data_IF_069989301489
#
_entry.id   IF_069989301489
#
_cell.length_a   1.000
_cell.length_b   1.000
_cell.length_c   1.000
_cell.angle_alpha   90.00
_cell.angle_beta   90.00
_cell.angle_gamma   90.00
#
_symmetry.space_group_name_H-M   'P 1'
#
loop_
_entity.id
_entity.type
_entity.pdbx_description
1 polymer ?
#
# COMPACT_ATOMS: atom_id res chain seq x y z
N UNK A 1 31.98 -18.09 13.43
CA UNK A 1 31.83 -18.31 11.84
C UNK A 1 31.64 -19.53 11.22
N UNK A 2 30.61 -20.35 11.92
CA UNK A 2 31.29 -21.65 12.18
C UNK A 2 30.14 -22.21 11.26
N UNK A 3 28.53 -20.94 10.87
CA UNK A 3 27.61 -22.02 9.99
C UNK A 3 28.35 -21.64 8.33
N UNK A 4 29.33 -20.78 7.93
CA UNK A 4 29.59 -20.80 7.28
C UNK A 4 30.89 -21.87 6.79
N UNK A 5 31.52 -22.05 7.38
CA UNK A 5 32.20 -23.72 7.25
C UNK A 5 31.91 -24.57 7.43
N UNK A 6 30.15 -24.93 8.19
CA UNK A 6 29.66 -26.08 8.16
C UNK A 6 28.88 -26.51 6.31
N UNK A 7 28.23 -24.85 6.22
CA UNK A 7 27.65 -24.95 5.14
C UNK A 7 29.16 -25.54 3.07
N UNK A 8 30.12 -24.69 3.80
CA UNK A 8 31.28 -24.81 2.62
C UNK A 8 31.42 -26.51 2.85
N UNK A 9 31.71 -26.97 4.09
CA UNK A 9 32.15 -28.44 4.20
C UNK A 9 30.74 -29.37 3.57
N UNK A 10 29.46 -29.15 3.70
CA UNK A 10 28.53 -29.40 3.10
C UNK A 10 28.04 -29.66 1.60
N UNK A 11 28.47 -28.53 0.96
CA UNK A 11 28.62 -28.25 -0.36
C UNK A 11 30.17 -28.69 -0.83
N UNK A 12 30.98 -29.32 0.02
CA UNK A 12 32.10 -29.84 -0.92
C UNK A 12 33.10 -28.96 -1.43
N UNK A 13 32.74 -27.47 -1.06
CA UNK A 13 33.53 -26.27 -1.83
C UNK A 13 34.79 -25.63 -0.99
N UNK A 14 35.66 -25.01 -1.34
CA UNK A 14 36.92 -24.43 -1.07
C UNK A 14 36.20 -22.67 -1.08
N UNK A 15 36.86 -22.14 0.09
CA UNK A 15 36.63 -20.73 -0.35
C UNK A 15 36.82 -20.06 -1.60
N UNK A 16 37.65 -20.14 -2.32
CA UNK A 16 38.29 -20.39 -3.44
C UNK A 16 37.48 -20.22 -4.81
N UNK A 17 36.24 -20.98 -4.10
CA UNK A 17 35.72 -21.31 -5.66
C UNK A 17 34.49 -20.80 -5.57
N UNK A 18 34.13 -19.60 -4.47
CA UNK A 18 33.56 -18.49 -4.25
C UNK A 18 33.50 -17.66 -4.94
N UNK A 19 32.32 -17.01 -5.75
CA UNK A 19 32.40 -16.04 -7.05
C UNK A 19 32.53 -14.96 -6.48
N UNK A 20 31.18 -15.06 -5.71
CA UNK A 20 30.53 -13.46 -5.38
C UNK A 20 29.70 -13.79 -3.75
N UNK A 21 29.74 -12.59 -2.61
CA UNK A 21 29.73 -12.85 -1.46
C UNK A 21 28.95 -11.77 -1.36
N UNK A 22 27.22 -12.07 -1.61
CA UNK A 22 25.99 -11.05 -1.83
C UNK A 22 25.44 -11.03 -0.12
N UNK A 23 25.19 -10.00 0.22
CA UNK A 23 24.99 -9.36 2.01
C UNK A 23 23.31 -9.01 1.23
N UNK A 24 22.60 -10.07 2.45
CA UNK A 24 20.93 -9.85 2.93
C UNK A 24 20.63 -9.93 4.17
N UNK A 25 19.33 -9.24 4.58
CA UNK A 25 19.20 -8.92 5.74
C UNK A 25 19.95 -7.52 6.82
N UNK A 26 19.02 -6.55 7.22
CA UNK A 26 19.56 -5.27 7.93
C UNK A 26 20.70 -5.60 8.44
N UNK A 27 20.82 -6.92 9.45
CA UNK A 27 22.29 -7.27 10.60
C UNK A 27 23.26 -7.00 9.39
N UNK A 28 24.00 -7.38 8.37
CA UNK A 28 24.59 -7.56 7.35
C UNK A 28 25.19 -6.20 7.05
N UNK A 29 24.51 -4.97 7.82
CA UNK A 29 24.81 -3.59 7.82
C UNK A 29 26.20 -3.25 8.85
N UNK A 30 25.81 -4.35 10.02
CA UNK A 30 26.59 -3.87 11.00
C UNK A 30 28.55 -4.05 10.14
N UNK A 31 29.32 -2.81 10.34
CA UNK A 31 30.92 -2.90 10.01
C UNK A 31 31.35 -4.21 10.66
N UNK A 32 31.60 -4.59 11.55
CA UNK A 32 31.97 -5.99 12.20
C UNK A 32 31.70 -7.29 11.72
N UNK A 33 30.45 -7.40 11.33
CA UNK A 33 30.09 -8.44 10.63
C UNK A 33 31.12 -8.63 8.99
N UNK A 34 30.44 -7.47 8.82
CA UNK A 34 31.52 -7.38 7.25
C UNK A 34 32.92 -8.12 7.28
N UNK A 35 33.24 -7.08 8.47
CA UNK A 35 35.20 -6.89 8.13
C UNK A 35 35.46 -8.81 8.49
N UNK A 36 34.53 -9.34 9.43
CA UNK A 36 34.48 -10.52 9.58
C UNK A 36 34.92 -11.73 8.47
N UNK A 37 33.35 -11.26 7.49
CA UNK A 37 33.73 -11.76 6.78
C UNK A 37 34.47 -11.58 5.67
N UNK A 38 34.84 -10.23 5.09
CA UNK A 38 35.84 -10.26 4.57
C UNK A 38 37.61 -10.94 5.31
N UNK A 39 37.83 -10.82 6.42
CA UNK A 39 39.01 -12.06 6.72
C UNK A 39 38.56 -13.14 6.40
N UNK A 40 37.24 -13.52 6.72
CA UNK A 40 37.21 -15.27 6.61
C UNK A 40 37.15 -15.47 4.98
N UNK A 41 36.75 -14.99 3.99
CA UNK A 41 37.10 -15.00 2.58
C UNK A 41 38.64 -14.26 1.76
N UNK A 42 39.68 -14.38 3.09
CA UNK A 42 40.84 -13.08 2.10
C UNK A 42 40.97 -12.25 1.76
N UNK A 43 40.42 -11.72 2.26
CA UNK A 43 39.93 -9.88 1.66
C UNK A 43 38.78 -9.65 0.83
N UNK A 44 38.67 -10.68 0.14
CA UNK A 44 37.01 -10.68 -0.68
C UNK A 44 36.19 -9.55 -0.59
N UNK A 45 35.97 -8.89 -1.84
CA UNK A 45 35.19 -7.35 -1.54
C UNK A 45 33.78 -8.02 -1.52
N UNK A 46 33.05 -7.68 -0.84
CA UNK A 46 31.68 -7.91 -0.57
C UNK A 46 30.46 -6.93 -1.41
N UNK A 47 29.88 -7.78 -2.29
CA UNK A 47 29.03 -7.64 -3.13
C UNK A 47 27.50 -7.00 -2.36
N UNK A 48 27.39 -5.84 -2.88
CA UNK A 48 26.43 -4.87 -2.59
C UNK A 48 25.15 -4.29 -3.52
N UNK A 49 25.10 -4.78 -4.63
CA UNK A 49 24.55 -4.59 -6.14
C UNK A 49 23.32 -4.61 -5.70
N UNK A 50 22.81 -5.47 -4.69
CA UNK A 50 21.13 -5.68 -3.80
C UNK A 50 21.28 -5.21 -2.86
N UNK A 51 19.62 -4.44 -2.76
CA UNK A 51 19.50 -4.40 -1.25
C UNK A 51 19.14 -4.85 -0.37
N UNK A 52 19.99 -4.89 0.74
CA UNK A 52 20.18 -6.03 1.56
C UNK A 52 17.99 -6.21 2.01
N UNK A 53 17.52 -5.26 2.22
CA UNK A 53 16.68 -5.25 3.10
C UNK A 53 15.38 -6.29 2.06
N UNK A 54 15.20 -5.67 0.77
CA UNK A 54 14.30 -6.06 -0.16
C UNK A 54 14.86 -6.72 -0.91
N UNK A 55 15.76 -7.70 -1.52
CA UNK A 55 16.60 -8.76 -1.84
C UNK A 55 15.55 -10.03 -1.47
N UNK A 56 15.22 -10.53 -0.44
CA UNK A 56 14.20 -11.37 -0.03
C UNK A 56 12.65 -11.19 -0.48
N UNK A 57 12.32 -10.03 -0.79
CA UNK A 57 10.66 -9.78 -0.89
C UNK A 57 11.06 -9.94 -2.37
N UNK A 58 11.72 -9.26 -3.42
CA UNK A 58 12.04 -9.58 -4.87
C UNK A 58 12.55 -10.77 -5.33
N UNK A 59 12.66 -12.04 -4.40
CA UNK A 59 13.07 -12.93 -4.73
C UNK A 59 11.41 -14.20 -4.78
N UNK A 60 10.93 -13.55 -3.69
CA UNK A 60 9.71 -14.05 -3.48
C UNK A 60 8.64 -14.34 -4.26
N UNK A 61 8.43 -12.35 -4.48
CA UNK A 61 7.79 -12.22 -5.47
C UNK A 61 8.01 -12.82 -7.59
N UNK A 62 9.41 -13.26 -7.58
CA UNK A 62 9.63 -13.47 -8.46
C UNK A 62 9.18 -15.29 -8.59
N UNK A 63 9.24 -16.05 -7.23
CA UNK A 63 8.59 -17.35 -7.32
C UNK A 63 7.03 -16.72 -7.51
N UNK A 64 6.23 -15.94 -7.16
CA UNK A 64 4.58 -16.23 -6.76
C UNK A 64 5.24 -15.73 -7.96
N UNK A 65 5.01 -14.97 -8.89
CA UNK A 65 4.93 -14.63 -10.22
C UNK A 65 5.34 -15.62 -11.17
N UNK A 66 6.27 -16.95 -10.85
CA UNK A 66 6.41 -18.08 -11.79
C UNK A 66 4.93 -19.23 -11.26
N UNK A 67 4.50 -18.92 -9.73
CA UNK A 67 3.10 -20.03 -9.38
C UNK A 67 1.89 -19.59 -10.25
N UNK A 68 1.78 -18.38 -10.46
CA UNK A 68 0.66 -17.89 -10.76
C UNK A 68 0.40 -17.75 -12.77
N UNK A 69 2.06 -17.90 -13.25
CA UNK A 69 2.00 -17.95 -14.66
C UNK A 69 2.17 -16.78 -15.07
N UNK A 70 2.49 -15.47 -14.35
CA UNK A 70 2.88 -14.12 -14.84
C UNK A 70 4.20 -13.75 -15.42
N UNK A 71 5.08 -14.77 -15.38
CA UNK A 71 6.07 -14.27 -15.65
C UNK A 71 6.34 -13.82 -17.09
N UNK A 72 7.14 -12.13 -17.23
CA UNK A 72 7.44 -11.76 -18.38
C UNK A 72 8.59 -12.72 -19.21
N UNK A 73 8.41 -12.41 -20.76
CA UNK A 73 9.56 -13.53 -21.59
C UNK A 73 11.00 -13.26 -21.10
N UNK A 74 11.63 -12.47 -20.94
CA UNK A 74 12.46 -12.00 -19.50
C UNK A 74 13.06 -12.51 -18.49
N UNK A 75 12.28 -13.56 -17.90
CA UNK A 75 12.24 -13.94 -16.50
C UNK A 75 12.03 -15.73 -16.67
N UNK A 76 11.70 -16.06 -17.82
CA UNK A 76 11.55 -17.41 -18.48
C UNK A 76 12.47 -18.63 -18.14
N UNK A 77 13.86 -18.06 -18.40
CA UNK A 77 15.09 -18.76 -18.03
C UNK A 77 15.55 -18.98 -16.30
N UNK A 78 14.89 -18.47 -15.51
CA UNK A 78 15.23 -18.62 -13.93
C UNK A 78 14.14 -19.99 -13.63
N UNK A 79 15.23 -21.35 -13.32
CA UNK A 79 14.27 -22.64 -12.82
C UNK A 79 14.28 -22.44 -10.67
N UNK A 80 13.29 -21.52 -10.79
CA UNK A 80 13.16 -21.80 -9.05
C UNK A 80 11.96 -22.52 -8.76
N UNK A 81 12.93 -24.23 -7.90
CA UNK A 81 11.88 -24.87 -7.56
C UNK A 81 11.15 -24.51 -6.25
N UNK A 82 9.81 -25.34 -6.36
CA UNK A 82 9.04 -24.94 -5.01
C UNK A 82 9.82 -26.42 -3.89
N UNK A 83 10.24 -25.67 -2.38
CA UNK A 83 10.41 -26.99 -1.80
C UNK A 83 9.91 -26.23 -0.20
N UNK A 84 8.93 -25.99 0.00
CA UNK A 84 8.23 -25.82 1.09
C UNK A 84 9.18 -26.64 2.36
N UNK A 85 10.07 -27.63 2.11
CA UNK A 85 10.21 -27.99 3.28
C UNK A 85 9.59 -29.26 4.21
N UNK A 86 7.67 -28.71 4.06
CA UNK A 86 7.48 -29.53 4.53
C UNK A 86 6.84 -31.25 4.29
N UNK A 87 7.40 -32.05 5.54
CA UNK A 87 6.91 -33.50 5.84
C UNK A 87 5.73 -33.96 5.71
N UNK A 88 5.07 -34.21 4.48
CA UNK A 88 4.00 -35.03 4.32
C UNK A 88 4.05 -36.50 4.69
N UNK A 89 3.52 -37.28 5.58
CA UNK A 89 3.39 -38.67 6.02
C UNK A 89 2.26 -39.05 5.71
N UNK A 90 1.72 -40.28 4.74
CA UNK A 90 0.70 -40.78 4.45
C UNK A 90 1.12 -42.27 4.61
N UNK A 91 0.13 -42.70 4.92
CA UNK A 91 -0.01 -44.48 5.19
C UNK A 91 -0.84 -45.14 4.15
N UNK A 92 -0.66 -45.92 3.34
CA UNK A 92 -1.15 -46.53 2.22
C UNK A 92 -1.33 -47.98 2.47
N UNK A 93 -1.93 -49.07 2.98
CA UNK A 93 -2.37 -50.54 3.43
C UNK A 93 -2.20 -51.13 2.42
N UNK A 94 -1.18 -51.53 1.89
CA UNK A 94 -1.13 -52.58 0.62
C UNK A 94 -2.10 -53.95 0.57
N UNK A 95 -2.52 -54.80 1.48
CA UNK A 95 -3.53 -55.29 1.52
C UNK A 95 -5.23 -55.41 0.60
N UNK A 96 -5.64 -54.09 1.00
CA UNK A 96 -6.72 -53.76 0.34
C UNK A 96 -6.19 -52.82 -0.29
N UNK A 97 -6.83 -53.19 -2.04
CA UNK A 97 -6.72 -52.25 -3.30
C UNK A 97 -7.36 -50.69 -2.96
N UNK A 98 -7.94 -50.47 -1.79
CA UNK A 98 -8.70 -49.00 -0.94
C UNK A 98 -7.48 -48.32 -0.46
N UNK A 99 -7.58 -47.09 -1.15
CA UNK A 99 -6.27 -46.49 -0.34
C UNK A 99 -7.18 -45.91 1.08
N UNK A 100 -7.34 -46.00 2.29
CA UNK A 100 -7.88 -44.73 3.41
C UNK A 100 -7.20 -44.07 3.44
N UNK A 101 -7.78 -42.82 3.26
CA UNK A 101 -7.39 -41.24 3.47
C UNK A 101 -6.25 -40.85 4.07
N UNK A 102 -5.43 -40.35 3.96
CA UNK A 102 -4.42 -39.01 4.07
C UNK A 102 -4.54 -38.62 5.99
N UNK A 103 -4.33 -39.44 6.55
CA UNK A 103 -4.40 -38.93 7.78
C UNK A 103 -3.35 -37.81 8.07
N UNK A 104 -3.38 -36.67 7.74
CA UNK A 104 -2.13 -35.89 8.32
C UNK A 104 -1.57 -35.52 9.52
N UNK A 105 -0.93 -36.30 10.18
CA UNK A 105 -1.16 -36.31 11.86
C UNK A 105 -0.08 -35.11 12.33
N UNK A 106 -0.77 -33.96 12.67
CA UNK A 106 -0.27 -32.64 13.14
C UNK A 106 0.68 -32.88 14.11
N UNK A 107 1.88 -32.67 13.69
CA UNK A 107 3.34 -32.79 14.96
C UNK A 107 3.28 -31.44 15.79
N UNK A 108 3.02 -31.84 17.25
CA UNK A 108 3.18 -30.78 17.95
C UNK A 108 3.18 -29.57 17.55
N UNK A 109 2.57 -28.57 17.49
CA UNK A 109 3.31 -26.94 17.21
C UNK A 109 2.49 -26.60 16.13
N UNK A 110 1.44 -27.39 14.69
CA UNK A 110 0.76 -26.89 13.81
C UNK A 110 -0.62 -26.65 14.73
N UNK A 111 -1.36 -25.72 13.97
CA UNK A 111 -2.94 -25.63 14.76
C UNK A 111 -3.52 -26.18 14.00
N UNK A 112 -4.97 -26.49 14.78
CA UNK A 112 -5.86 -27.55 14.47
C UNK A 112 -6.76 -26.71 13.20
N UNK A 113 -7.59 -27.59 12.01
CA UNK A 113 -8.10 -26.86 11.21
C UNK A 113 -9.29 -25.82 12.63
N UNK A 114 -9.93 -26.05 12.85
CA UNK A 114 -10.53 -25.30 13.82
C UNK A 114 -10.12 -23.74 14.11
N UNK A 115 -8.74 -24.19 14.63
CA UNK A 115 -7.95 -23.24 15.15
C UNK A 115 -7.81 -22.35 13.88
N UNK A 116 -7.51 -22.64 12.64
CA UNK A 116 -7.06 -21.75 11.62
C UNK A 116 -8.49 -21.30 11.27
N UNK A 117 -9.49 -21.33 11.21
CA UNK A 117 -10.40 -21.31 10.72
C UNK A 117 -11.08 -20.12 11.84
N UNK A 118 -10.81 -20.11 13.00
CA UNK A 118 -10.90 -19.22 13.89
C UNK A 118 -10.19 -18.12 13.58
N UNK A 119 -8.69 -18.07 13.56
CA UNK A 119 -7.82 -17.02 12.95
C UNK A 119 -8.13 -16.74 11.84
N UNK A 120 -8.93 -17.27 10.59
CA UNK A 120 -9.30 -16.44 9.69
C UNK A 120 -10.85 -15.69 10.06
N UNK A 121 -11.59 -16.03 10.51
CA UNK A 121 -12.60 -15.75 10.96
C UNK A 121 -12.05 -14.02 11.36
N UNK A 122 -11.34 -14.37 13.09
CA UNK A 122 -10.83 -12.93 13.45
C UNK A 122 -10.10 -11.84 12.47
N UNK A 123 -9.27 -12.51 11.50
CA UNK A 123 -8.45 -11.22 10.72
C UNK A 123 -9.82 -11.19 9.80
N UNK A 124 -10.56 -11.76 9.50
CA UNK A 124 -11.10 -11.30 8.64
C UNK A 124 -12.37 -10.24 9.13
N UNK A 125 -12.54 -9.74 10.41
CA UNK A 125 -12.91 -8.71 11.29
C UNK A 125 -12.64 -7.78 11.33
N UNK A 126 -11.13 -7.85 11.85
CA UNK A 126 -10.25 -6.87 12.14
C UNK A 126 -9.89 -6.26 10.73
N UNK A 127 -9.73 -7.03 9.16
CA UNK A 127 -10.17 -5.91 8.15
C UNK A 127 -10.79 -4.97 7.99
N UNK A 128 -12.21 -5.63 8.71
CA UNK A 128 -13.76 -4.54 8.69
C UNK A 128 -13.85 -3.64 9.26
N UNK A 129 -12.99 -3.94 10.33
CA UNK A 129 -12.77 -2.76 11.49
C UNK A 129 -11.62 -1.60 10.77
N UNK A 130 -10.66 -2.29 9.99
CA UNK A 130 -9.49 -1.21 9.79
C UNK A 130 -10.47 -0.78 8.78
N UNK A 131 -10.75 -0.98 7.46
CA UNK A 131 -11.57 -0.55 6.49
C UNK A 131 -13.09 0.56 6.81
N UNK A 132 -13.93 0.36 8.31
CA UNK A 132 -14.71 1.45 8.54
C UNK A 132 -13.89 2.45 9.03
N UNK A 133 -12.44 2.27 9.48
CA UNK A 133 -11.32 3.45 10.28
C UNK A 133 -11.03 3.85 9.02
N UNK A 134 -10.81 3.30 8.03
CA UNK A 134 -10.01 4.02 7.23
C UNK A 134 -11.04 4.82 6.14
N UNK A 135 -12.11 4.62 5.97
CA UNK A 135 -13.55 5.37 5.61
C UNK A 135 -13.71 6.57 6.26
N UNK A 136 -14.01 6.17 7.41
CA UNK A 136 -14.05 7.15 8.52
C UNK A 136 -12.98 8.56 8.63
N UNK A 137 -12.10 8.14 8.43
CA UNK A 137 -10.36 8.66 8.47
C UNK A 137 -10.83 9.89 6.91
N UNK A 138 -10.75 8.94 5.95
CA UNK A 138 -11.26 9.49 4.56
C UNK A 138 -12.22 10.27 4.30
N UNK A 139 -13.87 9.97 5.48
CA UNK A 139 -14.77 11.27 5.43
C UNK A 139 -14.15 12.47 6.24
N UNK A 140 -12.88 12.18 7.22
CA UNK A 140 -12.75 13.31 7.99
C UNK A 140 -12.26 14.52 6.94
N UNK A 141 -10.44 13.59 6.45
CA UNK A 141 -9.66 14.55 6.11
C UNK A 141 -10.30 14.86 4.59
N UNK A 142 -11.01 14.36 3.60
CA UNK A 142 -11.97 14.96 2.79
C UNK A 142 -12.52 16.08 3.05
N UNK A 143 -13.39 16.39 4.55
CA UNK A 143 -13.94 17.45 4.81
C UNK A 143 -13.17 18.50 5.74
N UNK A 144 -12.00 18.22 6.20
CA UNK A 144 -10.87 19.23 6.59
C UNK A 144 -10.51 19.69 5.33
N UNK A 145 -10.10 19.25 4.44
CA UNK A 145 -9.35 19.54 3.52
C UNK A 145 -10.80 21.05 2.57
N UNK A 146 -12.29 20.24 2.61
CA UNK A 146 -12.88 20.91 1.70
C UNK A 146 -13.29 22.45 2.85
N UNK A 147 -13.41 22.48 4.00
CA UNK A 147 -13.23 23.56 5.47
C UNK A 147 -12.64 24.33 4.74
N UNK A 148 -11.11 23.71 4.63
CA UNK A 148 -9.78 24.82 4.34
C UNK A 148 -9.47 25.16 2.71
N UNK A 149 -9.91 24.80 2.01
CA UNK A 149 -10.47 25.38 0.25
C UNK A 149 -11.74 26.45 0.71
N UNK A 150 -12.95 26.13 1.34
CA UNK A 150 -14.01 27.28 1.31
C UNK A 150 -13.21 28.50 1.97
N UNK A 151 -12.72 28.20 3.12
CA UNK A 151 -11.79 28.90 3.97
C UNK A 151 -11.32 30.22 3.12
N UNK A 152 -10.46 29.78 2.28
CA UNK A 152 -9.48 30.28 1.69
C UNK A 152 -9.91 31.07 0.70
N UNK A 153 -11.37 30.64 -0.31
CA UNK A 153 -12.03 31.22 -1.47
C UNK A 153 -13.13 32.43 -0.90
N UNK A 154 -13.56 32.05 0.75
CA UNK A 154 -14.41 33.07 1.88
C UNK A 154 -12.85 34.30 1.90
N UNK A 155 -11.90 33.84 1.85
CA UNK A 155 -10.59 34.98 2.25
C UNK A 155 -10.06 35.29 1.07
N UNK A 156 -10.39 35.26 -0.59
CA UNK A 156 -9.75 35.62 -1.59
C UNK A 156 -10.59 37.60 -1.82
N UNK A 157 -9.89 37.66 -2.56
CA UNK A 157 -10.16 39.36 -3.09
C UNK A 157 -11.35 39.06 -4.09
N UNK A 158 -11.36 38.20 -4.89
CA UNK A 158 -12.30 37.96 -5.63
C UNK A 158 -13.80 37.84 -5.28
N UNK A 159 -14.05 37.10 -4.12
CA UNK A 159 -14.74 36.31 -3.33
C UNK A 159 -15.49 37.64 -2.22
N UNK A 160 -14.16 38.40 -1.48
CA UNK A 160 -14.60 39.65 -0.76
C UNK A 160 -15.60 40.71 -1.45
N UNK A 161 -15.20 40.72 -2.70
CA UNK A 161 -16.23 42.25 -3.37
C UNK A 161 -17.31 41.57 -4.14
N UNK A 162 -17.57 40.27 -4.25
CA UNK A 162 -19.03 39.48 -4.52
C UNK A 162 -19.63 39.28 -3.51
N UNK A 163 -19.70 39.25 -2.42
CA UNK A 163 -20.09 38.89 -1.21
C UNK A 163 -20.72 39.69 -0.01
N UNK A 164 -21.44 39.61 -0.08
CA UNK A 164 -22.22 40.34 1.60
C UNK A 164 -20.74 40.07 2.84
N UNK A 165 -20.45 40.61 3.42
CA UNK A 165 -19.11 40.58 4.08
C UNK A 165 -20.39 39.67 5.35
N UNK A 166 -21.48 39.77 5.92
CA UNK A 166 -21.96 38.93 6.77
C UNK A 166 -22.50 37.49 6.13
N UNK A 167 -22.08 37.55 4.98
CA UNK A 167 -22.70 35.81 4.34
C UNK A 167 -20.84 35.26 4.58
N UNK A 168 -20.32 35.89 4.18
CA UNK A 168 -18.65 35.95 4.31
C UNK A 168 -18.23 35.72 5.77
N UNK A 169 -18.67 35.93 6.95
CA UNK A 169 -18.26 35.94 8.10
C UNK A 169 -19.07 34.69 8.64
N UNK A 170 -20.29 34.62 8.35
CA UNK A 170 -21.15 33.40 8.27
C UNK A 170 -20.31 31.80 7.91
N UNK A 171 -20.20 32.03 6.94
CA UNK A 171 -19.38 30.49 6.31
C UNK A 171 -18.38 30.71 7.13
N UNK A 172 -17.09 31.48 7.70
CA UNK A 172 -16.16 31.41 8.12
C UNK A 172 -16.22 31.03 9.58
N UNK A 173 -17.43 31.46 9.82
CA UNK A 173 -17.76 31.39 11.75
C UNK A 173 -18.08 29.64 11.54
N UNK A 174 -19.15 28.82 10.72
CA UNK A 174 -19.30 27.70 10.89
C UNK A 174 -18.57 26.67 10.01
N UNK A 175 -16.92 26.94 9.17
CA UNK A 175 -16.14 26.14 9.08
C UNK A 175 -15.28 26.43 10.41
N UNK A 176 -14.81 27.21 11.28
CA UNK A 176 -14.41 27.22 12.36
C UNK A 176 -14.78 26.82 13.71
N UNK A 177 -16.56 26.69 13.72
CA UNK A 177 -17.12 26.08 14.62
C UNK A 177 -17.03 24.22 14.04
N UNK A 178 -16.85 24.15 13.10
CA UNK A 178 -17.13 22.49 12.31
C UNK A 178 -15.43 21.83 12.41
N UNK A 179 -14.16 23.21 12.42
CA UNK A 179 -13.05 22.45 12.63
C UNK A 179 -13.00 22.32 14.05
N UNK A 180 -13.38 23.30 14.95
CA UNK A 180 -13.57 22.90 16.39
C UNK A 180 -13.94 21.89 16.81
N UNK A 181 -14.79 21.05 16.15
CA UNK A 181 -15.90 20.07 16.94
C UNK A 181 -15.14 18.72 16.07
N UNK A 182 -14.28 18.62 14.94
CA UNK A 182 -13.52 17.91 14.32
C UNK A 182 -12.16 17.59 14.91
N UNK A 183 -12.00 18.84 15.84
CA UNK A 183 -10.73 18.66 16.83
C UNK A 183 -11.05 18.30 18.32
N UNK A 184 -12.50 18.16 18.75
CA UNK A 184 -12.90 18.09 20.01
C UNK A 184 -13.58 15.86 19.73
N UNK A 185 -14.09 15.91 19.30
CA UNK A 185 -14.86 15.16 19.05
C UNK A 185 -14.02 13.70 18.47
N UNK A 186 -13.87 12.57 19.44
CA UNK A 186 -12.53 11.23 18.95
C UNK A 186 -13.44 10.26 18.12
N UNK A 187 -15.09 10.11 18.55
CA UNK A 187 -15.94 8.86 18.14
C UNK A 187 -16.65 9.17 17.06
N UNK A 188 -16.60 10.41 16.50
CA UNK A 188 -17.84 10.81 15.22
C UNK A 188 -17.66 9.35 14.37
N UNK A 189 -18.41 9.29 13.53
CA UNK A 189 -18.75 8.14 12.78
C UNK A 189 -18.65 8.57 11.21
N UNK A 190 -18.55 7.54 10.17
CA UNK A 190 -18.47 8.39 8.95
C UNK A 190 -19.37 9.23 8.53
N UNK A 191 -20.87 8.92 8.73
CA UNK A 191 -21.92 9.60 8.69
C UNK A 191 -22.26 11.02 9.63
N UNK A 192 -21.28 11.35 10.59
CA UNK A 192 -21.13 12.27 11.01
C UNK A 192 -20.02 13.73 9.89
N UNK A 193 -19.27 13.10 9.52
CA UNK A 193 -18.69 14.10 8.61
C UNK A 193 -19.48 14.31 7.26
N UNK A 194 -19.78 12.88 6.85
CA UNK A 194 -20.58 13.07 5.44
C UNK A 194 -21.66 14.24 5.51
N UNK A 195 -22.48 14.07 6.83
CA UNK A 195 -24.03 14.96 6.99
C UNK A 195 -23.06 16.49 7.39
N UNK A 196 -22.30 16.82 7.83
CA UNK A 196 -21.38 18.24 8.18
C UNK A 196 -21.36 18.86 6.73
N UNK A 197 -20.23 17.59 6.09
CA UNK A 197 -20.03 18.01 4.45
C UNK A 197 -20.95 18.47 3.43
N UNK A 198 -22.17 17.64 3.67
CA UNK A 198 -23.51 18.40 3.18
C UNK A 198 -24.00 19.64 3.60
N UNK A 199 -24.14 19.70 5.18
CA UNK A 199 -24.51 21.24 5.86
C UNK A 199 -23.33 22.41 5.14
N UNK A 200 -22.02 22.30 4.74
CA UNK A 200 -21.42 23.11 4.71
C UNK A 200 -21.33 23.35 3.01
N UNK A 201 -21.56 22.44 2.30
CA UNK A 201 -22.02 22.67 0.89
C UNK A 201 -23.54 23.12 0.52
N UNK A 202 -24.57 22.97 1.24
CA UNK A 202 -25.95 23.61 1.05
C UNK A 202 -25.35 25.18 1.49
N UNK A 203 -24.80 25.50 2.35
CA UNK A 203 -24.22 26.80 2.86
C UNK A 203 -23.54 27.55 1.80
N UNK A 204 -22.78 27.01 1.53
CA UNK A 204 -21.51 27.58 0.68
C UNK A 204 -22.35 27.62 -1.16
N UNK A 205 -23.11 26.34 -1.61
CA UNK A 205 -24.29 26.67 -2.46
C UNK A 205 -24.96 28.09 -2.35
N UNK A 206 -25.65 28.13 -1.28
CA UNK A 206 -26.37 29.82 -0.89
C UNK A 206 -25.47 30.50 -1.38
N UNK A 207 -24.64 30.52 -0.90
CA UNK A 207 -24.03 31.64 -1.13
C UNK A 207 -23.35 31.85 -1.85
N UNK A 208 -23.05 31.26 -2.70
CA UNK A 208 -22.38 30.91 -4.27
C UNK A 208 -23.64 31.56 -5.04
N UNK A 209 -24.96 30.92 -4.77
CA UNK A 209 -26.35 31.00 -5.70
C UNK A 209 -26.78 32.77 -5.53
N UNK A 210 -26.62 32.97 -4.93
CA UNK A 210 -26.21 34.68 -5.13
C UNK A 210 -26.36 35.32 -6.14
N UNK A 211 -24.74 34.56 -6.57
CA UNK A 211 -24.41 34.57 -8.01
C UNK A 211 -24.77 34.79 -9.19
N UNK A 212 -26.34 34.28 -9.31
CA UNK A 212 -26.99 33.82 -10.15
C UNK A 212 -28.51 35.00 -10.44
N UNK A 213 -28.60 36.08 -9.55
CA UNK A 213 -29.55 36.80 -9.78
C UNK A 213 -29.01 38.10 -10.01
N UNK A 214 -27.79 38.14 -9.80
CA UNK A 214 -26.91 39.54 -9.97
C UNK A 214 -25.76 39.61 -11.20
N UNK A 215 -26.11 38.76 -12.23
CA UNK A 215 -25.40 38.57 -13.23
C UNK A 215 -27.03 38.39 -14.55
N UNK A 216 -27.52 39.15 -14.97
CA UNK A 216 -27.95 39.46 -15.96
C UNK A 216 -27.95 40.82 -16.44
N UNK A 217 -26.23 41.02 -17.00
CA UNK A 217 -26.45 42.36 -17.66
C UNK A 217 -24.89 41.86 -17.43
N UNK A 218 -24.57 40.89 -18.73
CA UNK A 218 -23.46 41.19 -20.24
C UNK A 218 -23.76 39.66 -20.44
N UNK A 219 -24.13 39.53 -21.57
CA UNK A 219 -24.02 38.25 -22.85
C UNK A 219 -22.35 38.59 -22.95
N UNK A 220 -21.77 37.17 -23.16
CA UNK A 220 -20.63 36.90 -24.37
C UNK A 220 -19.38 35.86 -23.44
N UNK A 221 -19.30 34.79 -23.59
CA UNK A 221 -18.97 33.81 -23.86
C UNK A 221 -19.27 32.24 -23.32
N UNK A 222 -20.26 31.63 -24.42
CA UNK A 222 -20.50 30.25 -24.06
C UNK A 222 -19.21 29.57 -25.31
N UNK A 223 -18.22 29.19 -24.54
CA UNK A 223 -17.67 28.10 -25.59
C UNK A 223 -16.51 27.44 -24.40
N UNK A 224 -17.08 26.12 -23.98
CA UNK A 224 -16.28 24.71 -24.03
C UNK A 224 -15.53 24.63 -22.45
N UNK A 225 -16.49 23.71 -21.62
CA UNK A 225 -16.40 22.61 -20.83
C UNK A 225 -17.69 21.85 -20.90
N UNK A 226 -17.62 20.92 -21.87
CA UNK A 226 -18.48 19.87 -22.14
C UNK A 226 -17.36 18.30 -22.58
N UNK A 227 -16.63 18.26 -21.96
CA UNK A 227 -16.00 16.92 -21.90
C UNK A 227 -15.76 16.33 -20.58
N UNK A 228 -15.97 15.41 -20.30
CA UNK A 228 -15.89 14.06 -19.64
C UNK A 228 -16.46 14.19 -18.34
N UNK A 229 -17.18 13.41 -17.78
CA UNK A 229 -18.03 12.45 -17.11
C UNK A 229 -16.78 11.16 -17.40
N UNK A 230 -16.73 11.15 -16.28
CA UNK A 230 -16.15 9.34 -15.52
C UNK A 230 -16.17 8.24 -17.03
N UNK A 231 -15.58 7.08 -16.39
CA UNK A 231 -14.81 6.92 -15.30
C UNK A 231 -13.26 5.66 -16.50
N UNK A 232 -12.22 5.80 -16.59
CA UNK A 232 -11.37 5.29 -16.74
C UNK A 232 -9.84 5.75 -15.99
N UNK A 233 -9.13 5.86 -14.83
CA UNK A 233 -7.56 6.52 -15.01
C UNK A 233 -7.06 5.02 -14.92
N UNK A 234 -7.04 4.83 -15.62
CA UNK A 234 -5.67 4.28 -16.24
C UNK A 234 -4.21 5.25 -16.24
N UNK A 235 -3.49 4.65 -15.45
CA UNK A 235 -2.43 5.25 -15.09
C UNK A 235 -1.26 5.23 -15.94
N UNK A 236 -1.43 6.55 -16.86
CA UNK A 236 -0.56 6.30 -18.04
C UNK A 236 1.04 7.17 -17.22
N UNK A 237 2.00 6.06 -17.10
CA UNK A 237 3.37 6.06 -16.88
C UNK A 237 4.07 6.70 -18.20
N UNK A 238 3.95 7.89 -18.03
CA UNK A 238 5.00 8.71 -19.44
C UNK A 238 6.71 8.15 -19.34
N UNK A 239 6.67 7.26 -20.42
CA UNK A 239 8.04 6.79 -20.69
C UNK A 239 8.77 7.71 -21.48
N UNK A 240 9.62 9.12 -20.77
CA UNK A 240 10.22 9.84 -21.81
C UNK A 240 11.42 8.98 -22.44
N UNK A 241 11.06 9.50 -23.78
CA UNK A 241 12.12 8.46 -24.95
C UNK A 241 12.45 9.88 -25.67
N UNK A 242 14.17 9.56 -25.31
CA UNK A 242 15.25 10.47 -25.79
C UNK A 242 15.07 9.92 -27.15
N UNK A 243 14.53 10.73 -28.16
CA UNK A 243 15.37 10.29 -29.42
C UNK A 243 15.34 12.19 -30.45
N UNK A 244 16.73 12.50 -30.65
CA UNK A 244 17.31 13.51 -31.74
C UNK A 244 18.61 13.32 -31.13
N UNK A 245 19.22 12.71 -32.19
CA UNK A 245 19.51 13.00 -33.75
C UNK A 245 20.50 14.48 -33.16
N UNK A 246 22.08 14.35 -33.35
CA UNK A 246 22.72 14.70 -34.34
C UNK A 246 23.85 13.85 -34.62
#
# INVERSE_FOLDING_TARGET
MDAVKSVLSAAKMKKTDIHEILLVGGSTRIPKVQTMLQDFFNGRRLNRSVNADEAVAYGATLLAAKLTGTMTKSMQRLRLLDKSGILHVSVVEKSLRKQKSITTINYKGGLSEEEIERMMNDAEKFKQVDEKERRRLAAKNGLVGHIYSIREEMESEGMKQRTSEENRQKAIRTCEKMMNWINKEKNAKEEDYKRMWRTLEEMYTDITRIRRSAVSDHSDMKSDIDRCGHPNTRICIVEYNKKRRI
#
